data_IF_087915291777
#
_entry.id   IF_087915291777
#
_cell.length_a   1.000
_cell.length_b   1.000
_cell.length_c   1.000
_cell.angle_alpha   90.00
_cell.angle_beta   90.00
_cell.angle_gamma   90.00
#
_symmetry.space_group_name_H-M   'P 1'
#
loop_
_entity.id
_entity.type
_entity.pdbx_description
1 polymer ?
#
# COMPACT_ATOMS: atom_id res chain seq x y z
N UNK A 1 15.08 -35.41 -17.60
CA UNK A 1 16.28 -36.19 -17.78
C UNK A 1 17.84 -35.59 -17.52
N UNK A 2 18.20 -34.66 -17.30
CA UNK A 2 19.50 -33.36 -17.90
C UNK A 2 20.71 -34.27 -18.60
N UNK A 3 20.43 -33.48 -20.15
CA UNK A 3 21.20 -33.55 -21.25
C UNK A 3 23.07 -33.04 -20.40
N UNK A 4 23.89 -33.68 -20.00
CA UNK A 4 24.63 -33.41 -19.28
C UNK A 4 26.15 -33.53 -20.58
N UNK A 5 25.47 -34.49 -21.29
CA UNK A 5 26.69 -34.49 -22.89
C UNK A 5 26.22 -33.33 -23.83
N UNK A 6 25.04 -32.46 -24.07
CA UNK A 6 25.48 -31.38 -24.57
C UNK A 6 26.22 -29.87 -24.04
N UNK A 7 25.65 -30.01 -22.74
CA UNK A 7 26.95 -29.11 -22.06
C UNK A 7 28.46 -29.35 -21.74
N UNK A 8 28.93 -30.71 -21.48
CA UNK A 8 30.20 -31.22 -22.05
C UNK A 8 30.23 -31.39 -23.55
N UNK A 9 29.79 -31.37 -24.59
CA UNK A 9 29.90 -31.12 -26.05
C UNK A 9 30.52 -29.56 -25.97
N UNK A 10 29.55 -28.92 -25.43
CA UNK A 10 29.43 -27.24 -25.94
C UNK A 10 30.54 -26.66 -25.55
N UNK A 11 30.85 -27.12 -24.15
CA UNK A 11 32.06 -26.49 -23.12
C UNK A 11 33.51 -27.32 -24.08
N UNK A 12 33.56 -28.42 -24.31
CA UNK A 12 34.41 -29.27 -25.07
C UNK A 12 34.45 -28.25 -26.18
N UNK A 13 33.58 -27.53 -27.60
CA UNK A 13 33.74 -26.74 -28.52
C UNK A 13 34.34 -25.21 -27.91
N UNK A 14 33.76 -25.11 -27.32
CA UNK A 14 34.58 -23.92 -26.45
C UNK A 14 36.23 -23.44 -26.14
N UNK A 15 36.43 -24.77 -25.54
CA UNK A 15 37.42 -25.14 -25.17
C UNK A 15 38.74 -25.53 -26.09
N UNK A 16 38.28 -25.47 -27.32
CA UNK A 16 38.74 -25.51 -28.61
C UNK A 16 40.05 -25.13 -29.16
N UNK A 17 41.11 -26.20 -29.48
CA UNK A 17 42.64 -26.61 -29.42
C UNK A 17 43.53 -25.43 -29.98
N UNK A 18 44.48 -25.46 -29.57
CA UNK A 18 45.58 -24.32 -29.80
C UNK A 18 45.62 -24.20 -31.47
N UNK A 19 45.44 -22.56 -31.58
CA UNK A 19 46.92 -22.30 -32.69
C UNK A 19 45.80 -20.62 -32.87
N UNK A 20 45.23 -20.04 -32.10
CA UNK A 20 45.22 -18.42 -32.06
C UNK A 20 44.04 -18.36 -30.68
N UNK A 21 44.77 -18.47 -29.55
CA UNK A 21 43.94 -18.07 -28.57
C UNK A 21 43.43 -16.84 -28.68
N UNK A 22 41.93 -16.85 -28.21
CA UNK A 22 40.71 -15.91 -28.15
C UNK A 22 42.01 -14.74 -28.37
N UNK A 23 42.10 -13.87 -29.64
CA UNK A 23 43.21 -12.55 -29.37
C UNK A 23 42.84 -11.49 -28.61
N UNK A 24 43.35 -10.91 -27.29
CA UNK A 24 42.73 -9.94 -27.20
C UNK A 24 41.48 -9.14 -27.37
N UNK A 25 41.36 -9.11 -28.72
CA UNK A 25 40.32 -8.37 -29.24
C UNK A 25 39.12 -9.27 -29.04
N UNK A 26 38.71 -10.84 -28.93
CA UNK A 26 37.80 -11.54 -28.22
C UNK A 26 37.61 -11.32 -27.50
N UNK A 27 38.03 -10.90 -26.43
CA UNK A 27 38.13 -10.88 -24.77
C UNK A 27 37.65 -9.59 -24.57
N UNK A 28 37.78 -8.71 -25.53
CA UNK A 28 37.73 -7.17 -25.14
C UNK A 28 36.07 -7.12 -25.90
N UNK A 29 36.12 -7.29 -27.01
CA UNK A 29 34.67 -7.88 -27.55
C UNK A 29 33.44 -8.31 -26.34
N UNK A 30 33.62 -9.44 -26.23
CA UNK A 30 32.73 -10.42 -25.19
C UNK A 30 32.77 -9.58 -23.59
N UNK A 31 33.45 -8.95 -23.10
CA UNK A 31 33.64 -8.16 -22.00
C UNK A 31 32.73 -6.49 -22.31
N UNK A 32 32.79 -6.36 -23.01
CA UNK A 32 32.50 -4.72 -23.48
C UNK A 32 30.65 -5.26 -23.85
N UNK A 33 30.52 -6.32 -24.47
CA UNK A 33 29.23 -6.27 -24.52
C UNK A 33 28.18 -6.85 -22.81
N UNK A 34 29.45 -7.73 -22.73
CA UNK A 34 28.19 -8.16 -21.37
C UNK A 34 27.88 -6.94 -20.30
N UNK A 35 29.75 -5.42 -20.05
CA UNK A 35 29.35 -4.35 -19.59
C UNK A 35 28.00 -3.72 -20.21
N UNK A 36 27.67 -3.55 -21.40
CA UNK A 36 26.89 -2.64 -21.82
C UNK A 36 25.38 -3.56 -21.45
N UNK A 37 25.23 -4.69 -21.49
CA UNK A 37 23.92 -5.64 -21.49
C UNK A 37 23.52 -5.34 -19.70
N UNK A 38 24.57 -5.55 -19.13
CA UNK A 38 24.63 -5.51 -17.61
C UNK A 38 24.24 -4.01 -17.18
N UNK A 39 24.99 -3.28 -17.64
CA UNK A 39 24.53 -1.61 -17.55
C UNK A 39 23.08 -1.75 -17.64
N UNK A 40 22.63 -2.15 -19.05
CA UNK A 40 20.97 -2.14 -19.41
C UNK A 40 19.95 -2.54 -18.38
N UNK A 41 20.53 -4.06 -18.15
CA UNK A 41 19.40 -4.74 -16.82
C UNK A 41 19.69 -4.08 -15.84
N UNK A 42 20.78 -3.15 -15.10
CA UNK A 42 20.86 -2.59 -14.01
C UNK A 42 19.49 -1.67 -13.76
N UNK A 43 19.86 -0.48 -14.79
CA UNK A 43 18.86 0.65 -15.19
C UNK A 43 17.39 -0.18 -15.09
N UNK A 44 17.59 -0.65 -15.95
CA UNK A 44 16.58 -2.00 -16.16
C UNK A 44 14.93 -2.41 -14.97
N UNK A 45 16.23 -2.88 -14.32
CA UNK A 45 15.83 -3.55 -12.59
C UNK A 45 15.81 -2.30 -12.02
N UNK A 46 16.33 -1.43 -11.75
CA UNK A 46 15.73 -0.41 -10.78
C UNK A 46 14.49 -0.06 -10.86
N UNK A 47 14.56 0.62 -12.21
CA UNK A 47 12.97 1.11 -12.15
C UNK A 47 12.11 0.45 -12.34
N UNK A 48 12.33 -1.18 -13.07
CA UNK A 48 11.01 -1.82 -12.76
C UNK A 48 10.64 -2.19 -11.40
N UNK A 49 11.52 -3.04 -10.68
CA UNK A 49 11.77 -2.37 -9.10
C UNK A 49 10.79 -1.20 -8.25
N UNK A 50 11.04 0.06 -9.03
CA UNK A 50 10.74 0.93 -8.52
C UNK A 50 9.15 1.35 -9.12
N UNK A 51 8.59 0.75 -10.27
CA UNK A 51 7.35 0.71 -10.86
C UNK A 51 6.50 -0.01 -10.01
N UNK A 52 7.45 -1.43 -9.64
CA UNK A 52 6.38 -2.46 -8.76
C UNK A 52 6.05 -2.41 -7.46
N UNK A 53 6.82 -1.51 -6.99
CA UNK A 53 6.99 -0.92 -5.55
C UNK A 53 5.88 0.25 -5.45
N UNK A 54 6.25 0.86 -6.54
CA UNK A 54 4.76 2.23 -6.49
C UNK A 54 3.71 1.85 -6.83
N UNK A 55 3.51 1.05 -8.00
CA UNK A 55 1.96 0.56 -8.28
C UNK A 55 1.59 -0.46 -7.06
N UNK A 56 2.70 -1.19 -6.42
CA UNK A 56 1.57 -2.00 -5.47
C UNK A 56 1.26 -1.17 -4.13
N UNK A 57 1.66 -0.01 -3.80
CA UNK A 57 1.45 0.87 -2.95
C UNK A 57 0.16 2.21 -3.37
N UNK A 58 0.32 2.30 -4.78
CA UNK A 58 -1.00 3.14 -5.12
C UNK A 58 -2.01 1.88 -5.52
N UNK A 59 -2.18 0.78 -5.61
CA UNK A 59 -3.31 0.40 -6.39
C UNK A 59 -3.93 -1.08 -4.95
N UNK A 60 -3.28 -0.78 -4.07
CA UNK A 60 -3.61 -1.56 -2.78
C UNK A 60 -4.66 -1.18 -1.68
N UNK A 61 -4.64 0.11 -1.80
CA UNK A 61 -5.38 1.50 -1.41
C UNK A 61 -6.65 1.79 -1.82
N UNK A 62 -7.14 1.41 -2.76
CA UNK A 62 -8.10 1.63 -3.46
C UNK A 62 -9.18 0.88 -3.99
N UNK A 63 -9.66 -0.25 -3.04
CA UNK A 63 -11.00 -0.93 -3.73
C UNK A 63 -11.55 -0.39 -3.18
N UNK A 64 -11.87 0.46 -2.66
CA UNK A 64 -13.14 1.53 -2.27
C UNK A 64 -13.66 2.41 -3.45
N UNK A 65 -14.90 2.07 -4.12
CA UNK A 65 -15.20 2.72 -4.67
C UNK A 65 -15.86 4.15 -4.14
N UNK A 66 -16.01 5.39 -4.24
CA UNK A 66 -16.51 6.36 -3.24
C UNK A 66 -17.71 7.00 -4.20
N UNK A 67 -19.09 6.92 -3.52
CA UNK A 67 -20.10 7.46 -4.44
C UNK A 67 -20.48 9.26 -3.62
N UNK A 68 -20.56 10.21 -4.43
CA UNK A 68 -20.55 11.24 -3.67
C UNK A 68 -21.92 12.09 -4.69
N UNK A 69 -22.33 12.59 -4.15
CA UNK A 69 -22.94 13.93 -4.85
C UNK A 69 -22.47 14.90 -5.57
N UNK A 70 -23.10 15.59 -6.91
CA UNK A 70 -22.34 16.25 -7.74
C UNK A 70 -22.11 17.53 -7.14
N UNK A 71 -23.39 17.95 -6.09
CA UNK A 71 -23.01 19.41 -5.46
C UNK A 71 -22.69 19.01 -4.11
N UNK A 72 -21.58 18.46 -3.85
CA UNK A 72 -20.99 17.85 -2.92
C UNK A 72 -21.42 18.03 -1.27
N UNK A 73 -23.41 17.69 -1.94
CA UNK A 73 -24.70 17.68 -0.54
C UNK A 73 -24.80 16.17 -0.24
N UNK A 74 -25.33 16.18 0.83
CA UNK A 74 -25.41 15.57 1.72
C UNK A 74 -26.98 14.30 1.23
N UNK A 75 -26.14 12.81 0.44
CA UNK A 75 -27.08 11.96 -0.16
C UNK A 75 -28.60 11.77 0.82
N UNK A 76 -29.61 12.14 -0.05
CA UNK A 76 -31.39 11.99 0.70
C UNK A 76 -31.56 10.21 0.67
N UNK A 77 -31.66 10.17 1.68
CA UNK A 77 -32.27 8.93 1.63
C UNK A 77 -30.97 7.62 1.57
N UNK A 78 -29.69 7.67 1.78
CA UNK A 78 -28.74 6.88 1.47
C UNK A 78 -28.58 5.01 2.09
N UNK A 79 -29.67 4.91 2.82
CA UNK A 79 -30.31 3.55 3.09
C UNK A 79 -30.71 2.86 2.01
N UNK A 80 -31.52 3.48 0.98
CA UNK A 80 -32.20 3.40 0.09
C UNK A 80 -31.06 3.06 -1.32
N UNK A 81 -30.42 3.93 -1.06
CA UNK A 81 -29.09 3.66 -2.80
C UNK A 81 -28.04 2.63 -1.78
N UNK A 82 -28.41 2.27 -0.35
CA UNK A 82 -27.30 1.16 0.21
C UNK A 82 -27.80 -0.10 -0.46
N UNK A 83 -29.07 -0.31 -0.07
CA UNK A 83 -29.86 -1.31 -0.63
C UNK A 83 -29.88 -1.71 -1.61
N UNK A 84 -29.96 -0.70 -3.07
CA UNK A 84 -29.94 -1.05 -4.07
C UNK A 84 -28.50 -1.56 -4.76
N UNK A 85 -27.32 -1.20 -4.29
CA UNK A 85 -26.38 -1.13 -4.34
C UNK A 85 -26.37 -2.66 -3.72
N UNK A 86 -26.25 -3.14 -2.61
CA UNK A 86 -26.49 -4.36 -1.95
C UNK A 86 -27.24 -5.55 -2.93
N UNK A 87 -28.24 -5.23 -3.89
CA UNK A 87 -29.26 -5.95 -4.18
C UNK A 87 -28.17 -6.58 -5.87
N UNK A 88 -27.39 -5.42 -6.22
CA UNK A 88 -26.40 -5.98 -7.47
C UNK A 88 -25.12 -6.37 -6.91
N UNK A 89 -24.86 -7.70 -5.47
CA UNK A 89 -24.00 -7.97 -4.93
C UNK A 89 -22.70 -7.31 -4.72
N UNK A 90 -22.79 -6.06 -4.39
CA UNK A 90 -21.89 -5.24 -3.52
C UNK A 90 -22.16 -4.49 -2.36
N UNK A 91 -21.45 -4.53 -1.64
CA UNK A 91 -21.18 -4.45 -0.24
C UNK A 91 -20.95 -2.61 -0.50
N UNK A 92 -21.53 -1.72 0.92
CA UNK A 92 -21.74 -0.74 0.69
C UNK A 92 -22.14 -0.20 2.09
N UNK A 93 -21.06 1.11 2.98
CA UNK A 93 -21.46 1.87 3.47
C UNK A 93 -21.70 3.37 3.94
N UNK A 94 -21.91 3.76 4.62
CA UNK A 94 -22.27 5.42 4.57
C UNK A 94 -20.20 6.20 5.39
N UNK A 95 -20.15 7.44 4.31
CA UNK A 95 -19.07 7.96 5.15
C UNK A 95 -19.65 9.37 4.84
N UNK A 96 -18.90 10.10 5.45
CA UNK A 96 -19.10 11.78 5.91
C UNK A 96 -17.58 12.04 5.87
N UNK A 97 -17.28 12.91 4.92
CA UNK A 97 -15.74 13.51 4.54
C UNK A 97 -16.14 14.82 5.19
N UNK A 98 -15.51 15.12 6.09
CA UNK A 98 -15.06 16.59 6.60
C UNK A 98 -13.62 17.03 6.60
N UNK A 99 -13.55 18.35 6.64
CA UNK A 99 -11.74 18.29 6.90
C UNK A 99 -11.86 19.53 8.15
N UNK A 100 -10.88 18.61 8.95
CA UNK A 100 -10.81 19.54 10.53
C UNK A 100 -9.12 19.44 10.69
N UNK A 101 -9.19 20.26 11.62
CA UNK A 101 -7.95 20.41 12.55
C UNK A 101 -7.50 19.41 14.19
N UNK A 102 -6.43 18.56 14.25
CA UNK A 102 -6.48 18.03 15.34
C UNK A 102 -5.36 18.65 15.93
N UNK A 103 -5.56 19.29 17.32
CA UNK A 103 -4.52 19.79 18.54
C UNK A 103 -4.27 19.20 19.41
N UNK A 104 -2.66 18.39 19.86
CA UNK A 104 -2.40 18.02 20.96
C UNK A 104 -1.30 19.09 21.90
N UNK A 105 -1.61 19.46 23.15
CA UNK A 105 -0.34 20.48 23.69
C UNK A 105 -0.13 21.46 22.73
N UNK A 106 1.04 21.68 21.87
CA UNK A 106 1.36 23.06 21.53
C UNK A 106 1.86 22.44 19.98
N UNK A 107 0.86 21.24 19.38
CA UNK A 107 0.80 20.75 17.83
C UNK A 107 -0.11 20.84 17.10
N UNK A 108 -0.45 21.85 15.94
CA UNK A 108 -1.50 21.61 15.26
C UNK A 108 -1.41 20.76 13.95
N UNK A 109 -2.44 20.07 13.89
CA UNK A 109 -2.49 19.34 12.76
C UNK A 109 -3.55 19.34 11.92
N UNK A 110 -3.67 19.95 10.49
CA UNK A 110 -5.35 19.82 9.27
C UNK A 110 -5.08 18.22 8.91
N UNK A 111 -6.53 17.79 9.08
CA UNK A 111 -6.90 16.57 8.91
C UNK A 111 -7.82 16.09 7.94
N UNK A 112 -7.89 14.91 7.34
CA UNK A 112 -9.36 14.76 7.14
C UNK A 112 -9.87 13.37 8.01
N UNK A 113 -11.17 14.07 8.42
CA UNK A 113 -12.15 12.88 9.59
C UNK A 113 -13.11 12.22 8.20
N UNK A 114 -13.43 11.16 8.91
CA UNK A 114 -14.54 10.56 8.28
C UNK A 114 -15.09 9.89 9.19
N UNK A 115 -16.37 9.92 9.04
CA UNK A 115 -17.72 9.52 9.95
C UNK A 115 -18.41 8.27 9.31
N UNK A 116 -17.76 7.08 10.29
CA UNK A 116 -18.02 6.29 9.83
C UNK A 116 -19.09 5.35 10.53
N UNK A 117 -20.31 4.78 10.25
CA UNK A 117 -20.40 3.66 10.89
C UNK A 117 -19.15 2.23 11.12
N UNK A 118 -19.04 2.06 12.35
CA UNK A 118 -17.80 0.66 12.56
C UNK A 118 -18.52 -0.48 11.97
N UNK A 119 -19.76 -0.82 12.14
CA UNK A 119 -20.55 -2.32 11.59
C UNK A 119 -20.18 -2.27 10.30
N UNK A 120 -20.99 -1.24 9.83
CA UNK A 120 -21.24 -1.24 8.39
C UNK A 120 -19.61 -1.06 7.54
N UNK A 121 -19.13 -0.23 7.94
CA UNK A 121 -17.67 -0.11 7.35
C UNK A 121 -16.54 -1.44 7.24
N UNK A 122 -16.46 -1.56 8.51
CA UNK A 122 -15.95 -3.47 8.15
C UNK A 122 -16.31 -4.10 7.28
N UNK A 123 -17.52 -4.14 7.04
CA UNK A 123 -17.66 -5.11 5.81
C UNK A 123 -17.48 -4.68 4.56
N UNK A 124 -17.44 -3.63 4.80
CA UNK A 124 -16.62 -2.83 3.09
C UNK A 124 -15.08 -3.00 3.04
N UNK A 125 -14.59 -2.39 3.96
CA UNK A 125 -13.10 -2.36 4.17
C UNK A 125 -12.52 -2.64 5.53
N UNK A 126 -11.50 -3.55 5.18
CA UNK A 126 -10.24 -4.30 6.03
C UNK A 126 -8.97 -3.27 6.70
N UNK A 127 -9.23 -2.24 6.44
CA UNK A 127 -8.58 -1.05 7.28
C UNK A 127 -8.66 -1.28 8.58
N UNK A 128 -10.46 -1.68 9.03
CA UNK A 128 -10.61 -1.62 10.45
C UNK A 128 -10.59 -2.74 11.21
N UNK A 129 -10.16 -3.78 10.43
CA UNK A 129 -10.00 -4.81 10.90
C UNK A 129 -8.64 -4.76 11.89
N UNK A 130 -8.65 -5.78 12.86
CA UNK A 130 -7.03 -5.76 13.75
C UNK A 130 -6.24 -6.31 13.03
N UNK A 131 -4.76 -6.18 12.60
CA UNK A 131 -3.83 -6.69 12.21
C UNK A 131 -3.52 -8.03 13.05
N UNK A 132 -3.40 -9.70 12.97
CA UNK A 132 -3.01 -10.61 13.79
C UNK A 132 -1.26 -10.44 14.04
N UNK A 133 -0.77 -10.44 15.21
CA UNK A 133 0.55 -10.22 14.88
C UNK A 133 1.33 -8.98 14.13
N UNK A 134 1.56 -8.40 14.77
CA UNK A 134 2.38 -7.23 14.27
C UNK A 134 4.16 -7.57 14.78
N UNK A 135 4.52 -8.25 14.57
CA UNK A 135 5.23 -9.29 14.81
C UNK A 135 6.82 -8.72 14.23
N UNK A 136 7.05 -7.79 12.71
CA UNK A 136 7.98 -7.46 12.39
C UNK A 136 6.98 -7.02 10.74
N UNK A 137 7.62 -5.39 10.05
CA UNK A 137 7.15 -4.86 9.07
C UNK A 137 7.59 -6.15 7.43
N UNK A 138 7.00 -6.77 7.95
CA UNK A 138 7.30 -7.72 5.85
C UNK A 138 7.22 -6.83 5.07
N UNK A 139 8.08 -6.16 4.25
CA UNK A 139 7.96 -5.64 3.22
C UNK A 139 6.87 -5.85 2.07
N UNK A 140 6.73 -7.23 2.38
CA UNK A 140 5.43 -7.63 1.01
C UNK A 140 4.05 -7.47 1.81
N UNK A 141 3.91 -7.15 3.09
CA UNK A 141 2.43 -7.27 3.05
C UNK A 141 1.99 -5.43 3.85
N UNK A 142 1.37 -4.75 2.55
CA UNK A 142 0.67 -3.75 3.35
C UNK A 142 0.12 -4.09 4.56
N UNK A 143 0.51 -3.60 5.50
CA UNK A 143 -0.60 -4.01 6.51
C UNK A 143 -1.57 -2.78 7.01
N UNK A 144 -2.47 -2.89 6.30
CA UNK A 144 -3.30 -1.89 6.40
C UNK A 144 -4.64 -2.40 7.77
N UNK A 145 -5.25 -1.79 8.50
CA UNK A 145 -5.28 -2.30 10.03
C UNK A 145 -5.40 -1.62 10.77
N UNK A 146 -6.34 -2.09 12.30
CA UNK A 146 -5.70 -1.33 13.69
C UNK A 146 -4.51 -1.70 14.02
N UNK A 147 -3.45 -1.03 14.33
CA UNK A 147 -2.00 -1.19 14.82
C UNK A 147 -2.11 -1.05 16.37
N UNK A 148 -2.79 -1.01 17.29
CA UNK A 148 -2.81 -0.36 18.84
C UNK A 148 -4.87 0.00 19.06
N UNK A 149 -5.59 -0.68 20.28
CA UNK A 149 -6.34 -0.74 20.54
C UNK A 149 -7.48 -2.01 20.00
N UNK A 150 -9.12 -1.41 20.28
CA UNK A 150 -9.50 -2.56 19.62
C UNK A 150 -11.21 -1.09 19.68
N UNK A 151 -11.30 -0.66 18.62
CA UNK A 151 -12.49 0.17 18.67
C UNK A 151 -13.93 -0.73 18.97
N UNK A 152 -14.69 -0.42 19.61
CA UNK A 152 -16.04 -1.01 19.63
C UNK A 152 -16.99 0.37 19.19
N UNK A 153 -18.26 -0.05 19.08
CA UNK A 153 -19.47 1.11 18.91
C UNK A 153 -19.56 1.95 19.59
N UNK A 154 -19.34 1.18 21.22
CA UNK A 154 -19.79 1.90 22.42
C UNK A 154 -18.27 3.29 22.55
N UNK A 155 -17.10 2.98 22.08
CA UNK A 155 -16.25 3.64 22.22
C UNK A 155 -16.56 4.64 21.46
N UNK A 156 -16.71 4.95 19.72
CA UNK A 156 -17.21 5.75 19.37
C UNK A 156 -18.61 6.96 19.97
N UNK A 157 -19.50 6.38 20.67
CA UNK A 157 -20.15 6.75 21.57
C UNK A 157 -20.17 8.06 22.54
N UNK A 158 -18.97 7.11 22.77
CA UNK A 158 -17.66 8.47 24.40
C UNK A 158 -17.14 9.33 23.50
N UNK A 159 -17.65 9.33 22.10
CA UNK A 159 -15.79 10.75 21.39
C UNK A 159 -14.92 9.93 21.01
N UNK A 160 -14.59 8.51 20.91
CA UNK A 160 -13.72 8.18 20.53
C UNK A 160 -13.19 8.08 19.20
N UNK A 161 -12.02 8.05 18.97
CA UNK A 161 -11.89 8.69 17.52
C UNK A 161 -10.04 7.89 16.94
N UNK A 162 -10.31 7.16 15.83
CA UNK A 162 -9.16 6.19 15.34
C UNK A 162 -8.15 7.41 14.55
N UNK A 163 -6.60 7.39 15.13
CA UNK A 163 -6.09 8.23 14.67
C UNK A 163 -5.06 6.87 13.23
N UNK A 164 -4.62 7.85 12.42
CA UNK A 164 -3.62 7.18 11.40
C UNK A 164 -2.25 7.66 12.15
N UNK A 165 -1.51 6.20 12.33
CA UNK A 165 -0.70 6.06 13.00
C UNK A 165 0.45 7.30 12.54
N UNK A 166 0.85 7.64 11.73
CA UNK A 166 1.53 8.92 11.15
C UNK A 166 1.03 10.30 11.88
N UNK A 167 -0.15 10.53 11.84
CA UNK A 167 -0.63 11.67 12.68
C UNK A 167 -0.79 11.35 14.17
N UNK A 168 -0.88 9.91 14.83
CA UNK A 168 -0.32 9.69 16.23
C UNK A 168 1.08 10.31 16.68
N UNK A 169 2.27 9.79 15.58
CA UNK A 169 3.39 10.11 16.03
C UNK A 169 3.52 11.24 15.77
N UNK A 170 3.06 12.25 14.96
CA UNK A 170 3.30 14.04 14.58
C UNK A 170 2.49 14.56 15.94
N UNK A 171 1.87 14.47 16.46
CA UNK A 171 0.32 14.55 17.40
C UNK A 171 1.12 14.76 18.76
N UNK A 172 2.52 13.30 18.65
CA UNK A 172 3.07 12.76 19.90
C UNK A 172 1.96 12.04 21.00
N UNK A 173 0.51 11.45 20.81
CA UNK A 173 0.21 10.93 21.53
C UNK A 173 -0.45 9.70 21.31
N UNK A 174 -0.58 8.81 22.58
CA UNK A 174 -0.74 7.60 22.59
C UNK A 174 -2.22 7.01 22.87
N UNK A 175 -2.65 5.51 22.87
CA UNK A 175 -4.02 4.97 23.10
C UNK A 175 -4.45 6.00 24.62
N UNK A 176 -5.85 6.81 24.44
CA UNK A 176 -6.59 7.04 25.82
C UNK A 176 -5.81 8.50 25.58
N UNK A 177 -5.22 8.45 25.16
CA UNK A 177 -4.91 10.45 25.08
C UNK A 177 -5.96 10.97 24.45
N UNK A 178 -5.83 12.46 25.01
CA UNK A 178 -7.35 13.16 24.69
C UNK A 178 -6.79 14.42 23.81
N UNK A 179 -7.71 14.78 22.71
CA UNK A 179 -6.86 15.47 21.59
C UNK A 179 -8.48 16.27 20.98
N UNK A 180 -8.02 17.63 20.76
CA UNK A 180 -8.50 18.67 20.49
C UNK A 180 -9.40 18.65 19.42
N UNK A 181 -10.47 18.37 18.36
CA UNK A 181 -10.83 18.40 17.49
C UNK A 181 -11.36 19.89 16.87
N UNK A 182 -11.13 20.02 15.97
CA UNK A 182 -11.06 21.80 15.43
C UNK A 182 -11.99 21.60 13.89
N UNK A 183 -13.24 22.07 13.90
CA UNK A 183 -13.83 21.95 12.60
C UNK A 183 -13.82 23.58 12.11
N UNK A 184 -13.05 23.64 11.06
CA UNK A 184 -12.99 25.23 10.12
C UNK A 184 -14.39 25.38 9.66
N UNK A 185 -15.50 26.11 10.02
CA UNK A 185 -16.57 25.95 9.44
C UNK A 185 -16.34 27.11 8.16
#
# INVERSE_FOLDING_TARGET
MKNRSCLFLAWRYLRGRRRRLLSAAHLLTVLGLSLGIFALLCVSSAMNGLRNDMQKRIIGTRSEIMLTALDNRPIPDHPALIRKIRQLGFSAAPVIRNELTLKSGNTIVPTIAFGIDLEQSRRVSRILDRIPNYTKPSASALHQGIISGNPTATDFENEGIILGAGLAIQLNVNLQDEIMLISPQ
#
